data_IF_727039958218
#
_entry.id   IF_727039958218
#
_cell.length_a   1.000
_cell.length_b   1.000
_cell.length_c   1.000
_cell.angle_alpha   90.00
_cell.angle_beta   90.00
_cell.angle_gamma   90.00
#
_symmetry.space_group_name_H-M   'P 1'
#
loop_
_entity.id
_entity.type
_entity.pdbx_description
1 polymer ?
#
# COMPACT_ATOMS: atom_id res chain seq x y z
N UNK A 1 13.08 4.12 -6.20
CA UNK A 1 13.76 4.45 -4.86
C UNK A 1 14.61 5.81 -5.19
N UNK A 2 15.36 5.85 -4.05
CA UNK A 2 16.49 7.07 -3.85
C UNK A 2 17.17 7.18 -5.00
N UNK A 3 17.08 6.03 -6.03
CA UNK A 3 18.11 6.15 -7.21
C UNK A 3 17.57 5.99 -8.59
N UNK A 4 15.75 6.11 -8.46
CA UNK A 4 15.01 6.35 -9.48
C UNK A 4 14.61 5.16 -9.95
N UNK A 5 14.84 4.08 -9.42
CA UNK A 5 14.23 2.84 -10.15
C UNK A 5 13.19 2.60 -9.50
N UNK A 6 12.18 2.26 -10.82
CA UNK A 6 10.77 1.69 -10.63
C UNK A 6 10.69 0.20 -10.33
N UNK A 7 9.74 0.43 -9.58
CA UNK A 7 9.35 -0.84 -8.50
C UNK A 7 8.07 -1.46 -9.27
N UNK A 8 7.52 -2.78 -9.18
CA UNK A 8 6.18 -3.11 -9.21
C UNK A 8 5.18 -2.09 -8.87
N UNK A 9 3.88 -1.79 -9.62
CA UNK A 9 2.99 -1.15 -8.74
C UNK A 9 1.95 -2.25 -7.87
N UNK A 10 1.83 -1.63 -6.87
CA UNK A 10 1.13 -2.07 -5.42
C UNK A 10 -0.59 -1.58 -5.31
N UNK A 11 -1.75 -2.28 -6.24
CA UNK A 11 -3.10 -1.52 -6.48
C UNK A 11 -3.88 -2.69 -5.38
N UNK A 12 -5.30 -1.88 -4.57
CA UNK A 12 -6.28 -1.90 -4.28
C UNK A 12 -7.57 -1.65 -4.96
N UNK A 13 -8.27 -2.64 -5.18
CA UNK A 13 -9.47 -1.88 -5.72
C UNK A 13 -10.65 -2.43 -4.74
N UNK A 14 -11.66 -1.56 -4.83
CA UNK A 14 -12.93 -1.70 -4.06
C UNK A 14 -13.59 -2.89 -5.16
N UNK A 15 -14.15 -3.92 -4.00
CA UNK A 15 -14.84 -5.27 -4.81
C UNK A 15 -16.10 -5.46 -3.79
N UNK A 16 -16.99 -6.29 -4.27
CA UNK A 16 -17.84 -6.44 -3.14
C UNK A 16 -17.78 -8.00 -2.60
N UNK A 17 -17.62 -8.50 -1.60
CA UNK A 17 -17.22 -9.31 -0.97
C UNK A 17 -18.20 -10.97 -1.22
N UNK A 18 -17.50 -12.05 -0.62
CA UNK A 18 -18.36 -12.85 -0.71
C UNK A 18 -19.27 -12.76 0.29
N UNK A 19 -21.03 -13.58 0.14
CA UNK A 19 -21.88 -13.23 1.45
C UNK A 19 -21.48 -14.73 1.89
N UNK A 20 -21.13 -15.26 1.54
CA UNK A 20 -21.03 -16.42 2.22
C UNK A 20 -19.10 -16.26 3.41
N UNK A 21 -19.45 -16.27 4.70
CA UNK A 21 -18.01 -15.55 5.60
C UNK A 21 -16.85 -16.99 5.46
N UNK A 22 -17.20 -18.05 5.26
CA UNK A 22 -15.83 -18.95 4.85
C UNK A 22 -15.31 -18.43 3.60
N UNK A 23 -16.10 -18.79 2.21
CA UNK A 23 -15.09 -18.22 1.10
C UNK A 23 -14.83 -16.90 1.16
N UNK A 24 -15.11 -15.75 1.40
CA UNK A 24 -15.07 -14.28 2.04
C UNK A 24 -13.43 -14.68 2.52
N UNK A 25 -13.42 -15.03 3.54
CA UNK A 25 -12.13 -15.78 4.27
C UNK A 25 -11.01 -16.34 3.42
N UNK A 26 -11.52 -17.47 2.96
CA UNK A 26 -10.88 -18.16 1.38
C UNK A 26 -10.29 -17.47 0.46
N UNK A 27 -11.43 -16.16 0.06
CA UNK A 27 -10.67 -15.75 -1.25
C UNK A 27 -9.90 -13.65 -0.74
N UNK A 28 -10.09 -13.67 0.51
CA UNK A 28 -8.70 -12.93 1.24
C UNK A 28 -7.43 -13.20 1.42
N UNK A 29 -7.44 -14.18 2.15
CA UNK A 29 -6.10 -15.24 2.04
C UNK A 29 -5.76 -15.23 0.90
N UNK A 30 -6.27 -16.35 0.21
CA UNK A 30 -5.38 -17.29 -1.16
C UNK A 30 -5.82 -16.42 -2.78
N UNK A 31 -7.12 -15.16 -2.67
CA UNK A 31 -7.15 -15.13 -3.89
C UNK A 31 -7.46 -13.17 -3.71
N UNK A 32 -6.55 -12.91 -2.78
CA UNK A 32 -6.03 -11.13 -2.99
C UNK A 32 -7.81 -10.44 -3.07
N UNK A 33 -8.51 -11.33 -2.17
CA UNK A 33 -9.72 -10.73 -2.26
C UNK A 33 -10.70 -10.94 -2.88
N UNK A 34 -10.58 -11.42 -4.38
CA UNK A 34 -11.18 -11.80 -5.30
C UNK A 34 -11.82 -13.11 -5.29
N UNK A 35 -12.87 -13.60 -6.02
CA UNK A 35 -13.54 -14.78 -6.54
C UNK A 35 -12.37 -15.57 -7.03
N UNK A 36 -12.72 -17.01 -7.57
CA UNK A 36 -11.81 -18.18 -8.20
C UNK A 36 -12.01 -17.73 -9.54
N UNK A 37 -12.68 -17.08 -10.03
CA UNK A 37 -12.84 -16.94 -11.48
C UNK A 37 -11.97 -15.49 -11.83
N UNK A 38 -12.86 -14.41 -11.27
CA UNK A 38 -11.79 -13.06 -11.71
C UNK A 38 -10.35 -13.06 -11.17
N UNK A 39 -10.10 -14.25 -9.89
CA UNK A 39 -8.52 -13.95 -9.28
C UNK A 39 -7.76 -14.97 -10.66
N UNK A 40 -8.40 -16.05 -11.52
CA UNK A 40 -7.62 -16.26 -12.62
C UNK A 40 -7.34 -15.91 -13.36
N UNK A 41 -8.36 -14.97 -14.24
CA UNK A 41 -8.56 -13.78 -15.20
C UNK A 41 -7.23 -12.53 -14.89
N UNK A 42 -7.61 -12.24 -13.85
CA UNK A 42 -6.60 -11.57 -13.05
C UNK A 42 -4.74 -11.91 -13.00
N UNK A 43 -4.92 -13.10 -12.68
CA UNK A 43 -3.09 -13.85 -12.22
C UNK A 43 -2.55 -13.51 -13.78
N UNK A 44 -3.33 -13.40 -14.85
CA UNK A 44 -2.67 -13.52 -16.22
C UNK A 44 -1.87 -12.26 -16.54
N UNK A 45 -2.56 -11.03 -15.80
CA UNK A 45 -2.71 -9.61 -16.17
C UNK A 45 -1.60 -9.10 -15.13
N UNK A 46 -1.13 -10.34 -13.77
CA UNK A 46 0.02 -9.70 -12.84
C UNK A 46 0.93 -9.51 -13.16
N UNK A 47 1.71 -9.24 -14.38
CA UNK A 47 2.67 -9.14 -14.69
C UNK A 47 3.63 -7.68 -14.53
N UNK A 48 4.76 -7.66 -13.58
CA UNK A 48 4.76 -6.67 -13.29
C UNK A 48 3.80 -5.34 -12.22
N UNK A 49 3.13 -5.89 -11.53
CA UNK A 49 1.89 -5.51 -10.73
C UNK A 49 1.18 -6.45 -10.06
N UNK A 50 1.38 -6.06 -8.88
CA UNK A 50 0.44 -6.60 -7.48
C UNK A 50 -0.96 -6.22 -7.61
N UNK A 51 -2.02 -6.57 -8.01
CA UNK A 51 -3.41 -6.12 -7.91
C UNK A 51 -4.04 -8.08 -6.67
N UNK A 52 -4.79 -6.24 -5.45
CA UNK A 52 -5.46 -6.71 -4.63
C UNK A 52 -7.48 -5.63 -4.29
N UNK A 53 -8.01 -7.24 -3.94
CA UNK A 53 -8.94 -6.45 -3.51
C UNK A 53 -9.58 -6.56 -2.23
N UNK A 54 -10.14 -5.68 -1.97
CA UNK A 54 -11.10 -5.33 -0.66
C UNK A 54 -12.79 -4.33 -0.17
N UNK A 55 -13.21 -4.30 0.70
CA UNK A 55 -14.19 -3.72 0.54
C UNK A 55 -14.54 -2.39 0.46
N UNK A 56 -13.70 -2.01 1.23
CA UNK A 56 -13.00 -0.34 1.30
C UNK A 56 -12.58 0.35 0.08
N UNK A 57 -11.80 -0.47 -0.93
CA UNK A 57 -10.90 -0.23 -1.69
C UNK A 57 -10.02 0.61 -1.00
N UNK A 58 -9.20 0.27 0.30
CA UNK A 58 -8.20 0.97 0.68
C UNK A 58 -7.30 -0.03 1.33
N UNK A 59 -6.02 0.35 1.39
CA UNK A 59 -5.09 -0.36 2.41
C UNK A 59 -5.52 -0.40 3.96
N UNK A 60 -5.12 -1.30 4.49
CA UNK A 60 -5.24 -1.88 5.29
C UNK A 60 -3.57 -2.83 5.92
N UNK A 61 -3.51 -3.06 6.78
CA UNK A 61 -2.19 -3.78 7.78
C UNK A 61 -1.91 -4.89 7.35
N UNK A 62 -2.73 -5.80 6.89
CA UNK A 62 -2.58 -7.06 6.10
C UNK A 62 -1.95 -6.98 4.92
N UNK A 63 -2.62 -5.83 3.71
CA UNK A 63 -1.94 -5.46 2.90
C UNK A 63 -0.37 -4.95 2.61
N UNK A 64 -0.41 -3.74 3.77
CA UNK A 64 1.17 -3.37 3.95
C UNK A 64 1.97 -4.55 4.83
N UNK A 65 2.00 -5.57 5.18
CA UNK A 65 2.36 -6.71 5.50
C UNK A 65 2.87 -7.13 4.18
N UNK A 66 2.13 -7.34 3.38
CA UNK A 66 2.32 -8.38 1.51
C UNK A 66 2.84 -7.28 0.90
N UNK A 67 3.19 -6.21 0.82
CA UNK A 67 3.85 -5.13 0.04
C UNK A 67 5.05 -5.14 0.68
N UNK A 68 5.54 -4.85 1.78
CA UNK A 68 6.96 -5.00 2.66
C UNK A 68 7.40 -6.32 2.05
N UNK A 69 6.62 -7.99 1.95
CA UNK A 69 6.76 -9.04 1.83
C UNK A 69 7.62 -9.13 0.31
N UNK A 70 6.56 -8.62 -0.47
CA UNK A 70 6.57 -8.73 -1.68
C UNK A 70 7.72 -7.69 -2.26
N UNK A 71 8.37 -6.38 -2.03
CA UNK A 71 9.36 -5.46 -2.12
C UNK A 71 10.60 -5.65 -1.27
N UNK A 72 10.94 -6.39 0.07
CA UNK A 72 11.45 -6.21 1.00
C UNK A 72 12.19 -7.06 1.13
N UNK A 73 11.69 -8.33 1.09
CA UNK A 73 11.44 -9.43 1.96
C UNK A 73 12.72 -10.92 1.03
N UNK A 74 13.08 -10.18 -0.67
CA UNK A 74 13.35 -10.98 -1.53
C UNK A 74 14.99 -9.78 -1.95
N UNK A 75 15.08 -8.96 -1.11
CA UNK A 75 16.43 -8.34 -1.39
C UNK A 75 17.78 -9.53 -1.16
N UNK A 76 18.98 -9.40 -1.87
CA UNK A 76 20.03 -9.92 -1.97
C UNK A 76 20.93 -9.78 -0.50
N UNK A 77 20.68 -8.67 0.10
CA UNK A 77 21.05 -8.48 1.10
C UNK A 77 20.28 -8.00 2.06
N UNK A 78 20.09 -8.61 3.00
CA UNK A 78 19.48 -8.58 4.09
C UNK A 78 20.19 -8.19 5.10
N UNK A 79 21.44 -7.75 5.20
CA UNK A 79 21.83 -7.23 6.59
C UNK A 79 22.38 -5.49 6.60
N UNK A 80 21.75 -5.31 5.59
CA UNK A 80 21.70 -3.72 5.20
C UNK A 80 20.22 -3.13 5.55
N UNK A 81 20.26 -2.44 6.34
CA UNK A 81 18.66 -1.66 6.60
C UNK A 81 18.33 -0.77 5.23
N UNK A 82 16.94 -1.32 4.80
CA UNK A 82 16.54 -0.10 4.17
C UNK A 82 15.30 0.93 4.92
N UNK A 83 15.86 1.69 4.87
CA UNK A 83 14.58 2.82 5.28
C UNK A 83 13.48 3.37 4.46
N UNK A 84 12.44 2.64 5.09
CA UNK A 84 11.38 2.80 4.50
C UNK A 84 10.54 4.16 5.27
N UNK A 85 10.22 5.69 4.02
CA UNK A 85 9.32 6.65 4.57
C UNK A 85 7.96 6.43 4.35
N UNK A 86 7.17 6.68 5.08
CA UNK A 86 5.67 6.44 4.82
C UNK A 86 5.01 7.39 5.58
N UNK A 87 3.94 7.78 4.68
CA UNK A 87 3.21 8.79 5.63
C UNK A 87 2.13 8.31 6.60
N UNK A 88 2.37 9.26 7.20
CA UNK A 88 1.36 8.89 8.92
C UNK A 88 -0.41 8.85 8.81
N UNK A 89 -0.74 8.35 7.79
CA UNK A 89 -2.31 8.23 7.30
C UNK A 89 -2.92 6.87 8.51
N UNK A 90 -3.63 7.12 9.13
CA UNK A 90 -3.62 6.03 10.10
C UNK A 90 -4.12 4.59 9.51
N UNK A 91 -3.54 3.37 10.04
CA UNK A 91 -3.97 2.26 9.93
C UNK A 91 -2.89 1.37 9.78
N UNK A 92 -1.43 2.01 9.45
CA UNK A 92 -0.54 1.41 9.05
C UNK A 92 0.79 1.06 10.43
N UNK A 93 0.53 1.73 10.92
CA UNK A 93 1.66 1.88 12.29
C UNK A 93 1.13 0.78 13.30
N UNK A 94 0.80 -0.38 13.25
CA UNK A 94 0.17 -1.55 14.02
C UNK A 94 1.41 -2.27 14.50
N UNK A 95 1.57 -3.03 15.30
CA UNK A 95 1.97 -4.10 15.85
C UNK A 95 2.82 -4.90 15.31
N UNK A 96 1.90 -5.05 14.52
CA UNK A 96 2.39 -6.83 13.41
C UNK A 96 3.17 -6.30 12.18
N UNK A 97 2.63 -4.89 11.77
CA UNK A 97 3.66 -4.18 10.59
C UNK A 97 4.95 -3.73 10.77
N UNK A 98 5.04 -3.28 12.15
CA UNK A 98 6.46 -2.73 12.79
C UNK A 98 7.44 -3.78 13.42
N UNK A 99 6.95 -5.06 13.59
CA UNK A 99 7.62 -6.39 13.99
C UNK A 99 7.86 -6.97 13.03
N UNK A 100 6.76 -7.00 11.85
CA UNK A 100 7.36 -7.36 10.24
C UNK A 100 8.40 -6.67 9.93
N UNK A 101 8.41 -5.55 9.53
CA UNK A 101 9.31 -4.31 8.94
C UNK A 101 10.88 -4.86 9.25
N UNK A 102 10.72 -5.09 10.73
CA UNK A 102 11.84 -5.20 11.75
C UNK A 102 12.64 -7.05 11.36
N UNK A 103 11.67 -8.05 11.12
CA UNK A 103 12.03 -9.31 10.93
C UNK A 103 13.03 -9.29 9.46
N UNK A 104 12.15 -8.09 8.54
CA UNK A 104 12.96 -8.23 6.90
C UNK A 104 13.96 -6.99 7.20
N UNK A 105 14.75 -6.51 8.39
CA UNK A 105 15.33 -5.16 8.54
C UNK A 105 15.10 -4.56 7.46
N UNK A 106 13.85 -3.78 7.83
CA UNK A 106 13.22 -2.66 7.24
C UNK A 106 13.36 -1.62 8.11
N UNK A 107 13.33 -0.29 8.18
CA UNK A 107 13.18 0.94 9.28
C UNK A 107 12.06 1.80 8.74
N UNK A 108 11.09 1.07 9.18
CA UNK A 108 9.98 2.28 8.90
C UNK A 108 10.67 3.67 9.70
N UNK A 109 9.83 5.01 8.59
CA UNK A 109 9.71 6.53 9.72
C UNK A 109 8.87 7.38 8.47
N UNK A 110 8.13 8.00 9.52
CA UNK A 110 6.97 8.85 9.12
C UNK A 110 7.82 9.78 8.62
N UNK A 111 7.07 10.76 7.58
CA UNK A 111 7.27 11.50 6.33
C UNK A 111 6.37 12.51 7.66
N UNK A 112 7.11 13.49 7.95
CA UNK A 112 6.35 14.41 8.98
C UNK A 112 5.25 15.11 7.73
N UNK A 113 4.21 15.62 8.80
CA UNK A 113 2.94 16.69 8.14
C UNK A 113 3.60 17.90 7.80
N UNK A 114 3.94 18.33 6.28
CA UNK A 114 4.50 19.11 6.03
C UNK A 114 2.52 20.09 5.56
N UNK A 115 2.00 21.09 6.27
CA UNK A 115 0.96 21.49 5.88
C UNK A 115 1.05 22.74 5.53
N UNK A 116 1.22 22.26 4.25
CA UNK A 116 0.97 23.72 3.35
C UNK A 116 -0.66 24.88 3.52
N UNK A 117 -0.39 25.64 3.99
CA UNK A 117 -1.37 26.60 4.25
C UNK A 117 -1.80 27.36 2.78
N UNK A 118 -2.88 27.18 2.94
CA UNK A 118 -3.12 27.83 1.32
C UNK A 118 -3.37 29.23 1.50
N UNK A 119 -3.19 29.96 0.99
CA UNK A 119 -3.28 31.43 1.78
C UNK A 119 -4.68 31.89 1.33
N UNK A 120 -5.58 32.07 2.25
CA UNK A 120 -6.40 32.47 2.03
C UNK A 120 -6.85 34.11 1.87
N UNK A 121 -6.63 34.19 0.80
CA UNK A 121 -6.93 35.70 -0.27
C UNK A 121 -7.59 35.83 -1.80
N UNK A 122 -8.24 35.77 -1.69
CA UNK A 122 -8.86 36.42 -3.12
C UNK A 122 -9.90 37.49 -2.56
N UNK A 123 -8.78 38.97 -2.33
CA UNK A 123 -9.26 39.94 -2.45
C UNK A 123 -7.98 41.16 -3.57
N UNK A 124 -8.83 41.41 -4.64
CA UNK A 124 -8.93 42.62 -5.56
C UNK A 124 -7.47 42.15 -6.17
N UNK A 125 -7.37 41.93 -7.43
CA UNK A 125 -6.79 42.64 -8.54
C UNK A 125 -7.26 44.01 -9.04
N UNK A 126 -7.12 44.99 -8.52
CA UNK A 126 -7.62 46.36 -9.46
C UNK A 126 -6.40 46.54 -9.89
N UNK A 127 -6.34 46.68 -11.54
CA UNK A 127 -5.31 47.52 -12.01
C UNK A 127 -5.18 48.95 -12.04
N UNK A 128 -4.05 49.48 -11.94
CA UNK A 128 -4.05 50.67 -11.78
C UNK A 128 -3.74 50.99 -13.34
N UNK A 129 -4.33 52.30 -13.50
CA UNK A 129 -5.00 53.83 -15.14
C UNK A 129 -4.22 53.26 -16.05
#
# INVERSE_FOLDING_TARGET
>A
DSDGNKTDPFLVFKIKTSKFPATARENTVLRHGYGRQLRYDLQKQQVGVQIYGNRAGWWNSDLFIEFLWYHFNRRENMHEPVLFLWVDFSGHWCKDVLSFARIIDVELMEVPRVYVRVPTSRRGLELPP
#
